data_IF_299046966545
#
_entry.id   IF_299046966545
#
_cell.length_a   1.000
_cell.length_b   1.000
_cell.length_c   1.000
_cell.angle_alpha   90.00
_cell.angle_beta   90.00
_cell.angle_gamma   90.00
#
_symmetry.space_group_name_H-M   'P 1'
#
loop_
_entity.id
_entity.type
_entity.pdbx_description
1 polymer ?
#
# COMPACT_ATOMS: atom_id res chain seq x y z
N UNK A 1 -31.27 -18.60 21.19
CA UNK A 1 -29.86 -19.59 20.97
C UNK A 1 -29.64 -18.47 19.49
N UNK A 2 -28.39 -17.23 19.50
CA UNK A 2 -28.14 -16.30 18.63
C UNK A 2 -26.94 -16.27 19.10
N UNK A 3 -25.94 -17.11 18.75
CA UNK A 3 -24.21 -17.05 19.19
C UNK A 3 -23.65 -15.16 18.29
N UNK A 4 -23.35 -13.99 19.08
CA UNK A 4 -22.73 -13.01 17.86
C UNK A 4 -21.14 -13.25 18.21
N UNK A 5 -20.96 -13.21 16.86
CA UNK A 5 -19.60 -14.08 16.65
C UNK A 5 -18.46 -12.94 16.72
N UNK A 6 -17.36 -13.56 17.33
CA UNK A 6 -16.15 -12.80 17.75
C UNK A 6 -15.68 -12.16 16.74
N UNK A 7 -15.54 -11.17 16.64
CA UNK A 7 -14.63 -10.37 15.76
C UNK A 7 -13.05 -10.68 16.10
N UNK A 8 -12.80 -11.23 15.66
CA UNK A 8 -11.19 -11.17 15.36
C UNK A 8 -10.47 -9.80 14.67
N UNK A 9 -9.60 -9.50 15.57
CA UNK A 9 -8.51 -8.19 15.70
C UNK A 9 -7.64 -8.49 14.80
N UNK A 10 -7.86 -8.19 13.30
CA UNK A 10 -6.48 -8.27 12.14
C UNK A 10 -5.76 -6.96 12.73
N UNK A 11 -4.24 -7.99 13.91
CA UNK A 11 -3.11 -7.02 13.51
C UNK A 11 -2.84 -6.76 12.78
N UNK A 12 -2.29 -5.35 11.88
CA UNK A 12 -2.11 -4.99 11.18
C UNK A 12 -0.39 -4.79 11.36
N UNK A 13 0.41 -5.79 10.79
CA UNK A 13 1.76 -6.29 10.83
C UNK A 13 2.23 -4.98 10.36
N UNK A 14 2.76 -4.35 11.62
CA UNK A 14 3.91 -3.11 11.58
C UNK A 14 5.46 -3.57 11.12
N UNK A 15 5.88 -3.79 9.82
CA UNK A 15 7.23 -3.81 9.12
C UNK A 15 7.51 -1.95 9.80
N UNK A 16 8.42 -1.79 10.68
CA UNK A 16 9.33 -0.58 10.86
C UNK A 16 10.61 -0.86 10.23
N UNK A 17 10.39 0.12 8.96
CA UNK A 17 11.66 0.75 8.36
C UNK A 17 12.29 1.80 9.02
N UNK A 18 13.55 1.05 10.20
CA UNK A 18 14.52 1.98 10.36
C UNK A 18 15.78 1.29 9.84
N UNK A 19 16.24 2.18 9.41
CA UNK A 19 17.56 1.95 8.44
C UNK A 19 17.98 0.78 8.69
N UNK A 20 18.64 -0.29 7.85
CA UNK A 20 19.28 -1.49 7.86
C UNK A 20 19.28 -2.51 8.87
N UNK A 21 18.07 -2.74 9.87
CA UNK A 21 17.82 -4.10 9.98
C UNK A 21 16.56 -4.87 9.80
N UNK A 22 16.11 -5.58 9.15
CA UNK A 22 14.97 -6.26 9.13
C UNK A 22 14.71 -7.25 10.45
N UNK A 23 14.00 -7.11 11.06
CA UNK A 23 13.68 -7.47 12.21
C UNK A 23 12.39 -8.32 12.27
N UNK A 24 12.52 -9.61 12.27
CA UNK A 24 11.36 -10.80 12.06
C UNK A 24 11.45 -11.49 13.08
N UNK A 25 10.32 -9.97 14.08
CA UNK A 25 9.64 -10.58 15.21
C UNK A 25 8.24 -11.36 15.10
N UNK A 26 8.08 -11.88 16.01
CA UNK A 26 6.88 -13.14 15.97
C UNK A 26 6.85 -14.18 15.18
N UNK A 27 7.65 -14.55 14.08
CA UNK A 27 7.48 -15.76 12.99
C UNK A 27 7.70 -17.13 13.60
N UNK A 28 7.02 -18.02 13.25
CA UNK A 28 7.66 -19.50 13.82
C UNK A 28 8.48 -19.85 12.46
N UNK A 29 9.50 -19.11 12.48
CA UNK A 29 10.46 -19.33 11.38
C UNK A 29 11.79 -19.98 12.16
N UNK A 30 12.61 -21.06 12.29
CA UNK A 30 14.21 -21.44 12.09
C UNK A 30 14.89 -20.05 12.09
N UNK A 31 16.13 -20.58 12.85
CA UNK A 31 17.47 -19.61 12.81
C UNK A 31 17.62 -19.55 10.70
N UNK A 32 17.91 -20.42 10.28
CA UNK A 32 18.69 -20.47 9.22
C UNK A 32 17.39 -20.47 8.05
N UNK A 33 15.79 -20.06 8.20
CA UNK A 33 15.07 -19.70 7.31
C UNK A 33 14.84 -18.33 7.62
N UNK A 34 15.40 -17.43 9.22
CA UNK A 34 15.14 -15.79 8.97
C UNK A 34 16.49 -15.47 8.51
N UNK A 35 18.23 -16.24 8.54
CA UNK A 35 18.72 -15.77 7.72
C UNK A 35 18.63 -16.36 5.81
N UNK A 36 17.55 -16.95 5.51
CA UNK A 36 17.71 -16.52 4.51
C UNK A 36 16.69 -15.86 3.60
N UNK A 37 16.03 -15.40 4.52
CA UNK A 37 15.00 -14.01 4.42
C UNK A 37 15.35 -12.74 4.54
N UNK A 38 16.24 -12.45 5.39
CA UNK A 38 16.88 -11.44 5.25
C UNK A 38 17.89 -11.18 4.09
N UNK A 39 18.99 -12.47 3.83
CA UNK A 39 19.79 -12.33 2.73
C UNK A 39 18.39 -12.30 1.40
N UNK A 40 17.60 -12.57 1.20
CA UNK A 40 16.48 -12.12 0.23
C UNK A 40 16.46 -10.82 -0.13
N UNK A 41 15.62 -10.09 0.96
CA UNK A 41 15.23 -8.46 1.17
C UNK A 41 16.83 -8.21 0.85
N UNK A 42 17.63 -7.95 1.38
CA UNK A 42 19.06 -7.86 0.77
C UNK A 42 19.71 -7.64 -0.28
N UNK A 43 19.41 -8.77 -0.73
CA UNK A 43 19.62 -9.36 -2.47
C UNK A 43 18.93 -8.60 -3.64
N UNK A 44 17.12 -8.04 -3.45
CA UNK A 44 16.10 -7.78 -3.94
C UNK A 44 15.96 -6.09 -3.40
N UNK A 45 16.19 -5.32 -3.04
CA UNK A 45 15.93 -4.16 -2.66
C UNK A 45 15.00 -3.50 -3.30
N UNK A 46 15.18 -3.31 -4.55
CA UNK A 46 14.19 -3.38 -5.67
C UNK A 46 12.55 -3.95 -5.58
N UNK A 47 12.89 -4.77 -4.95
CA UNK A 47 11.30 -5.65 -4.39
C UNK A 47 10.85 -5.36 -3.62
N UNK A 48 11.56 -5.17 -2.21
CA UNK A 48 10.72 -4.75 -1.05
C UNK A 48 11.38 -3.05 -0.57
N UNK A 49 10.98 -2.61 -1.26
CA UNK A 49 10.98 -1.22 -1.13
C UNK A 49 9.31 -0.78 -1.02
N UNK A 50 9.20 -0.09 -0.02
CA UNK A 50 7.56 0.89 0.52
C UNK A 50 7.10 1.32 -0.83
N UNK A 51 7.62 1.88 -2.44
CA UNK A 51 7.84 2.66 -3.18
C UNK A 51 6.71 1.35 -4.18
N UNK A 52 5.35 2.14 -4.62
CA UNK A 52 5.23 1.25 -5.73
C UNK A 52 5.77 1.15 -6.98
N UNK A 53 5.70 0.35 -7.26
CA UNK A 53 6.85 -0.27 -9.01
C UNK A 53 6.17 0.90 -9.76
N UNK A 54 6.49 0.56 -11.07
CA UNK A 54 6.19 1.11 -12.43
C UNK A 54 6.71 0.07 -13.55
N UNK A 55 5.52 -0.31 -14.35
CA UNK A 55 6.01 -1.57 -15.20
C UNK A 55 5.49 -0.46 -17.28
N UNK A 56 6.38 -1.09 -17.88
CA UNK A 56 6.34 -0.89 -19.20
C UNK A 56 5.76 -1.55 -20.07
N UNK A 57 5.71 -2.82 -19.77
CA UNK A 57 4.65 -3.73 -20.27
C UNK A 57 3.57 -3.59 -21.22
N UNK A 58 2.41 -2.38 -20.42
CA UNK A 58 1.38 -2.41 -21.18
C UNK A 58 0.97 -0.55 -20.86
N UNK A 59 0.55 -0.07 -22.38
CA UNK A 59 0.11 1.08 -22.10
C UNK A 59 -1.15 1.04 -22.17
N UNK A 60 -2.11 1.38 -21.41
CA UNK A 60 -3.61 1.63 -21.18
C UNK A 60 -4.60 2.54 -22.27
N UNK A 61 -5.12 1.91 -23.05
CA UNK A 61 -6.02 3.31 -24.22
C UNK A 61 -7.04 3.40 -23.59
N UNK A 62 -8.19 4.39 -23.30
CA UNK A 62 -9.15 4.46 -22.96
C UNK A 62 -10.01 5.03 -23.78
N UNK A 63 -10.67 4.22 -24.80
CA UNK A 63 -11.75 4.91 -25.64
C UNK A 63 -12.61 5.53 -25.35
N UNK A 64 -12.92 6.12 -25.67
CA UNK A 64 -14.28 6.91 -25.70
C UNK A 64 -15.59 6.56 -26.92
N UNK A 65 -16.62 6.76 -26.21
CA UNK A 65 -17.46 6.27 -26.77
C UNK A 65 -17.65 7.61 -28.11
N UNK A 66 -18.29 7.41 -29.33
CA UNK A 66 -18.25 8.20 -30.46
C UNK A 66 -19.05 9.80 -30.12
N UNK A 67 -18.50 10.70 -30.47
CA UNK A 67 -18.22 12.30 -30.39
C UNK A 67 -18.92 12.63 -28.91
N UNK A 68 -18.32 11.86 -27.77
CA UNK A 68 -18.20 12.55 -26.56
C UNK A 68 -17.27 13.37 -26.41
N UNK A 69 -17.56 14.20 -25.36
CA UNK A 69 -16.80 15.52 -25.42
C UNK A 69 -16.68 15.92 -23.34
N UNK A 70 -15.56 16.47 -23.15
CA UNK A 70 -15.26 16.46 -21.88
C UNK A 70 -16.31 17.54 -21.92
N UNK A 71 -16.29 16.86 -20.25
CA UNK A 71 -17.31 17.41 -19.69
C UNK A 71 -16.46 18.51 -17.92
N UNK A 72 -16.92 19.14 -17.71
CA UNK A 72 -16.26 19.98 -16.88
C UNK A 72 -17.02 20.40 -15.69
N UNK A 73 -16.66 19.11 -14.64
CA UNK A 73 -17.97 19.62 -13.21
C UNK A 73 -17.26 19.88 -12.08
N UNK A 74 -17.95 21.18 -11.34
CA UNK A 74 -17.19 21.82 -10.34
C UNK A 74 -16.87 20.76 -8.76
N UNK A 75 -15.94 20.48 -8.61
CA UNK A 75 -15.47 19.78 -7.07
C UNK A 75 -16.59 20.08 -6.44
N UNK A 76 -17.15 19.15 -5.91
CA UNK A 76 -17.76 18.82 -3.95
C UNK A 76 -16.82 19.42 -2.95
N UNK A 77 -18.01 20.41 -1.92
CA UNK A 77 -17.17 20.92 -0.98
C UNK A 77 -17.02 19.77 -0.01
N UNK A 78 -16.22 20.12 0.92
CA UNK A 78 -15.46 19.41 1.77
C UNK A 78 -15.76 20.03 3.28
N UNK A 79 -15.65 19.36 4.06
CA UNK A 79 -15.11 19.81 5.26
C UNK A 79 -14.25 20.18 5.93
N UNK A 80 -13.30 21.17 6.54
CA UNK A 80 -11.98 21.71 6.96
C UNK A 80 -10.89 20.37 6.69
N UNK A 81 -11.46 20.01 8.15
CA UNK A 81 -10.50 18.15 8.03
C UNK A 81 -10.60 17.30 7.23
N UNK A 82 -11.12 16.87 6.38
CA UNK A 82 -11.36 15.83 5.24
C UNK A 82 -10.01 16.56 3.85
N UNK A 83 -10.37 17.99 4.01
CA UNK A 83 -9.60 18.71 2.84
C UNK A 83 -8.22 18.56 3.06
N UNK A 84 -7.73 18.74 4.68
CA UNK A 84 -6.79 18.64 5.27
C UNK A 84 -6.01 17.34 4.93
N UNK A 85 -6.94 16.18 5.42
CA UNK A 85 -6.37 15.26 5.50
C UNK A 85 -6.33 14.41 3.50
N UNK A 86 -6.80 14.90 2.56
CA UNK A 86 -6.68 14.87 1.42
C UNK A 86 -5.39 15.82 0.81
N UNK A 87 -4.86 16.62 1.16
CA UNK A 87 -4.33 17.51 0.94
C UNK A 87 -2.61 16.85 1.17
N UNK A 88 -2.84 16.54 2.53
CA UNK A 88 -1.82 15.82 3.08
C UNK A 88 -1.34 14.44 2.63
N UNK A 89 -2.50 13.42 2.00
CA UNK A 89 -2.03 12.46 0.99
C UNK A 89 -1.70 12.67 -0.18
N UNK A 90 -2.09 13.75 -0.87
CA UNK A 90 -1.47 14.46 -1.81
C UNK A 90 -0.12 14.90 -2.27
N UNK A 91 0.60 15.33 -1.14
CA UNK A 91 1.60 15.73 -0.73
C UNK A 91 2.68 14.05 -0.91
N UNK A 92 1.94 13.11 -0.55
CA UNK A 92 2.40 11.82 -0.51
C UNK A 92 2.95 10.84 -1.60
N UNK A 93 1.86 11.46 -2.68
CA UNK A 93 1.56 10.85 -4.08
C UNK A 93 2.70 11.17 -5.01
#
# INVERSE_FOLDING_TARGET
MVQHGMISSTTKQTISTTDNEVTLINTDLDKYQKEKIKQLIHKFPGVFNEQPGRTKKLQHQINLVPDAQPVNSPPFRYAPTRKQMIEQHLNEM
#
